data_IF_052273883105
#
_entry.id   IF_052273883105
#
_cell.length_a   1.000
_cell.length_b   1.000
_cell.length_c   1.000
_cell.angle_alpha   90.00
_cell.angle_beta   90.00
_cell.angle_gamma   90.00
#
_symmetry.space_group_name_H-M   'P 1'
#
loop_
_entity.id
_entity.type
_entity.pdbx_description
1 polymer ?
#
# COMPACT_ATOMS: atom_id res chain seq x y z
N UNK A 1 -22.43 7.47 -6.58
CA UNK A 1 -21.97 8.18 -8.10
C UNK A 1 -21.45 9.60 -7.36
N UNK A 2 -20.38 9.99 -8.12
CA UNK A 2 -19.15 10.73 -7.90
C UNK A 2 -19.78 12.20 -8.32
N UNK A 3 -19.86 13.23 -7.43
CA UNK A 3 -20.17 14.76 -8.06
C UNK A 3 -19.27 15.22 -9.13
N UNK A 4 -19.76 15.66 -10.59
CA UNK A 4 -19.04 16.36 -11.57
C UNK A 4 -17.64 17.10 -10.74
N UNK A 5 -18.01 17.55 -9.53
CA UNK A 5 -16.95 18.46 -9.22
C UNK A 5 -15.97 18.01 -8.84
N UNK A 6 -15.89 16.34 -8.49
CA UNK A 6 -14.52 15.37 -7.72
C UNK A 6 -13.59 15.47 -8.57
N UNK A 7 -13.91 15.20 -9.95
CA UNK A 7 -13.24 14.56 -11.50
C UNK A 7 -12.15 15.50 -11.50
N UNK A 8 -12.23 16.47 -11.96
CA UNK A 8 -11.25 18.05 -11.73
C UNK A 8 -10.42 17.71 -10.70
N UNK A 9 -10.59 16.95 -9.39
CA UNK A 9 -9.85 17.27 -8.54
C UNK A 9 -8.82 16.05 -8.09
N UNK A 10 -9.34 14.64 -8.40
CA UNK A 10 -8.83 13.72 -8.82
C UNK A 10 -8.03 13.89 -9.76
N UNK A 11 -8.17 14.25 -11.09
CA UNK A 11 -7.07 14.39 -12.57
C UNK A 11 -6.33 15.29 -12.06
N UNK A 12 -6.60 16.52 -10.95
CA UNK A 12 -5.28 17.41 -10.60
C UNK A 12 -4.76 16.87 -10.07
N UNK A 13 -5.07 15.55 -8.87
CA UNK A 13 -4.36 14.92 -7.91
C UNK A 13 -3.39 13.97 -9.09
N UNK A 14 -3.41 13.36 -9.65
CA UNK A 14 -2.78 12.71 -11.06
C UNK A 14 -1.35 13.60 -11.67
N UNK A 15 -2.22 14.32 -12.24
CA UNK A 15 -1.05 15.65 -12.58
C UNK A 15 -0.22 15.68 -11.75
N UNK A 16 -0.33 16.29 -10.08
CA UNK A 16 0.83 16.66 -9.28
C UNK A 16 1.45 15.21 -9.52
N UNK A 17 1.39 14.33 -9.41
CA UNK A 17 2.48 13.17 -9.14
C UNK A 17 2.77 13.07 -10.26
N UNK A 18 2.69 13.40 -11.56
CA UNK A 18 3.32 12.58 -12.68
C UNK A 18 4.47 13.12 -12.96
N UNK A 19 4.76 13.75 -12.36
CA UNK A 19 6.55 13.94 -12.82
C UNK A 19 7.02 12.67 -11.55
N UNK A 20 6.80 12.40 -10.49
CA UNK A 20 7.06 11.66 -9.41
C UNK A 20 7.10 10.27 -10.12
N UNK A 21 5.88 9.61 -11.46
CA UNK A 21 5.63 8.62 -11.94
C UNK A 21 6.77 8.53 -12.76
N UNK A 22 7.10 9.98 -13.63
CA UNK A 22 8.14 9.14 -15.36
C UNK A 22 9.89 9.91 -14.53
N UNK A 23 9.98 10.09 -13.05
CA UNK A 23 11.54 10.35 -12.50
C UNK A 23 11.74 9.46 -11.64
N UNK A 24 10.83 8.65 -10.84
CA UNK A 24 10.73 7.27 -9.98
C UNK A 24 12.47 6.91 -10.54
N UNK A 25 12.28 6.25 -11.74
CA UNK A 25 13.75 5.35 -11.37
C UNK A 25 14.73 5.87 -11.23
N UNK A 26 15.05 7.61 -11.79
CA UNK A 26 16.33 8.29 -11.59
C UNK A 26 16.97 8.28 -10.05
N UNK A 27 16.04 7.71 -9.06
CA UNK A 27 16.37 8.40 -7.69
C UNK A 27 15.90 6.83 -7.38
N UNK A 28 16.03 5.72 -8.03
CA UNK A 28 15.63 4.41 -7.19
C UNK A 28 16.11 4.16 -5.86
N UNK A 29 17.27 4.38 -5.46
CA UNK A 29 17.80 4.21 -4.34
C UNK A 29 17.47 4.83 -2.98
N UNK A 30 17.11 5.56 -2.98
CA UNK A 30 16.32 7.09 -2.33
C UNK A 30 14.42 6.48 -2.41
N UNK A 31 13.93 5.85 -3.32
CA UNK A 31 12.54 5.95 -3.26
C UNK A 31 12.26 4.51 -2.47
N UNK A 32 12.97 3.62 -2.90
CA UNK A 32 12.66 2.77 -2.47
C UNK A 32 13.03 2.04 -1.06
N UNK A 33 13.73 3.14 -0.23
CA UNK A 33 13.82 3.15 1.27
C UNK A 33 13.11 4.69 1.74
N UNK A 34 12.19 4.95 1.11
CA UNK A 34 11.86 6.53 1.38
C UNK A 34 11.04 6.32 2.63
N UNK A 35 11.75 7.32 3.96
CA UNK A 35 11.05 7.72 5.34
C UNK A 35 11.52 6.72 6.18
N UNK A 36 12.41 5.35 5.82
CA UNK A 36 12.83 4.33 6.32
C UNK A 36 13.97 4.61 6.80
N UNK A 37 14.40 4.02 8.30
CA UNK A 37 15.73 4.20 8.53
C UNK A 37 16.40 2.78 8.37
N UNK A 38 17.57 3.04 8.02
CA UNK A 38 18.68 1.85 7.82
C UNK A 38 18.32 0.56 8.93
N UNK A 39 18.39 1.05 10.26
CA UNK A 39 17.97 0.06 10.92
C UNK A 39 16.81 -1.11 10.27
N UNK A 40 15.56 0.08 9.91
CA UNK A 40 14.03 -0.74 9.35
C UNK A 40 14.21 -1.83 8.08
N UNK A 41 15.69 -0.69 7.20
CA UNK A 41 15.92 -1.42 6.03
C UNK A 41 15.99 -2.81 6.49
N UNK A 42 17.52 -2.98 7.23
CA UNK A 42 17.90 -4.32 7.73
C UNK A 42 17.33 -5.42 8.29
N UNK A 43 16.31 -4.47 9.65
CA UNK A 43 15.68 -5.33 10.39
C UNK A 43 14.63 -6.91 10.06
N UNK A 44 14.60 -7.62 9.87
CA UNK A 44 13.38 -8.78 9.38
C UNK A 44 11.83 -8.23 9.53
N UNK A 45 11.21 -8.03 8.42
CA UNK A 45 9.66 -8.48 8.80
C UNK A 45 9.13 -9.68 7.99
N UNK A 46 7.92 -9.78 9.09
CA UNK A 46 6.71 -10.40 7.89
C UNK A 46 6.96 -10.78 6.59
N UNK A 47 7.53 -12.22 6.21
CA UNK A 47 7.34 -12.91 4.54
C UNK A 47 8.36 -12.56 4.00
N UNK A 48 9.56 -12.24 4.66
CA UNK A 48 10.89 -11.89 4.01
C UNK A 48 11.69 -13.10 2.73
N UNK A 49 11.13 -13.89 3.27
CA UNK A 49 11.58 -14.98 3.29
C UNK A 49 10.74 -16.20 2.08
N UNK A 50 9.58 -15.38 1.84
CA UNK A 50 8.30 -15.98 1.22
C UNK A 50 8.84 -15.50 -0.28
N UNK A 51 9.56 -14.33 -0.73
CA UNK A 51 9.57 -14.15 -1.98
C UNK A 51 11.62 -13.58 -1.91
N UNK A 52 12.46 -15.04 -2.04
CA UNK A 52 13.42 -15.31 -2.18
C UNK A 52 14.13 -14.22 -3.25
N UNK A 53 13.77 -14.72 -4.44
CA UNK A 53 14.22 -14.18 -5.56
C UNK A 53 13.48 -12.61 -6.47
N UNK A 54 12.97 -12.08 -5.61
CA UNK A 54 12.58 -10.34 -5.53
C UNK A 54 13.25 -9.78 -6.32
N UNK A 55 13.18 -8.97 -7.29
CA UNK A 55 14.11 -7.97 -7.92
C UNK A 55 13.31 -6.64 -7.50
N UNK A 56 12.34 -6.71 -7.10
CA UNK A 56 11.62 -5.47 -6.64
C UNK A 56 11.50 -5.52 -5.15
N UNK A 57 12.58 -4.76 -4.03
CA UNK A 57 12.45 -4.95 -2.91
C UNK A 57 11.97 -3.09 -2.19
N UNK A 58 11.29 -3.11 -1.42
CA UNK A 58 11.26 -1.52 -1.03
C UNK A 58 11.15 -1.54 0.51
N UNK A 59 11.29 -0.85 1.34
CA UNK A 59 11.06 -0.85 2.81
C UNK A 59 10.54 0.89 2.90
N UNK A 60 9.28 1.05 3.01
CA UNK A 60 9.26 2.84 3.54
C UNK A 60 8.38 3.04 4.61
N UNK A 61 8.38 4.21 5.15
CA UNK A 61 8.17 4.60 6.65
C UNK A 61 7.56 5.98 6.81
N UNK A 62 6.30 5.93 7.70
CA UNK A 62 5.93 7.02 8.37
C UNK A 62 5.70 7.23 9.96
N UNK A 63 5.44 8.19 10.31
CA UNK A 63 5.00 8.58 11.59
C UNK A 63 4.17 9.54 12.19
N UNK A 64 3.08 8.58 12.42
CA UNK A 64 2.17 9.25 12.29
C UNK A 64 1.35 9.30 13.83
N UNK A 65 1.16 10.56 14.30
CA UNK A 65 0.56 10.95 15.45
C UNK A 65 -0.53 10.43 15.74
N UNK A 66 -0.72 9.04 16.19
CA UNK A 66 -1.87 8.61 16.76
C UNK A 66 -1.74 6.88 16.87
N UNK A 67 -2.21 7.00 17.96
CA UNK A 67 -1.74 4.95 18.60
C UNK A 67 -2.19 4.09 17.52
N UNK A 68 -1.33 2.83 17.86
CA UNK A 68 -1.78 1.83 16.12
C UNK A 68 -3.26 1.74 16.58
N UNK A 69 -3.61 1.41 17.81
CA UNK A 69 -5.44 1.40 17.54
C UNK A 69 -6.12 2.52 16.70
N UNK A 70 -5.66 3.16 16.37
CA UNK A 70 -6.17 4.36 15.61
C UNK A 70 -5.44 4.19 13.96
N UNK A 71 -5.00 3.38 13.94
CA UNK A 71 -3.55 3.35 11.95
C UNK A 71 -4.78 2.06 11.66
N UNK A 72 -4.52 1.13 12.90
CA UNK A 72 -4.69 -0.70 12.42
C UNK A 72 -6.57 -0.82 11.68
N UNK A 73 -7.34 -0.11 12.18
CA UNK A 73 -8.54 -0.21 11.56
C UNK A 73 -8.39 0.64 9.78
N UNK A 74 -7.41 1.66 9.57
CA UNK A 74 -7.47 2.27 8.32
C UNK A 74 -6.71 1.39 7.53
N UNK A 75 -5.75 0.22 8.02
CA UNK A 75 -5.08 -0.44 6.97
C UNK A 75 -5.83 -1.51 6.63
N UNK A 76 -6.95 -2.17 7.51
CA UNK A 76 -7.58 -3.32 7.66
C UNK A 76 -8.54 -3.14 6.61
N UNK A 77 -9.07 -2.52 6.41
CA UNK A 77 -10.44 -1.82 5.59
C UNK A 77 -9.59 -1.62 3.71
N UNK A 78 -8.12 -1.57 3.65
CA UNK A 78 -7.65 -1.01 2.31
C UNK A 78 -7.95 -1.75 1.51
N UNK A 79 -8.48 -1.85 0.10
CA UNK A 79 -8.18 -2.61 -1.28
C UNK A 79 -9.19 -2.21 -2.14
N UNK A 80 -9.21 -2.34 -3.34
CA UNK A 80 -9.61 -1.86 -4.34
C UNK A 80 -11.36 -2.54 -3.96
N UNK A 81 -12.80 -1.63 -4.06
CA UNK A 81 -14.01 -2.25 -4.01
C UNK A 81 -14.51 -2.38 -2.29
N UNK A 82 -13.34 -2.29 -1.36
CA UNK A 82 -13.02 -1.97 0.14
C UNK A 82 -12.83 -0.57 0.41
N UNK A 83 -12.48 -0.15 1.16
CA UNK A 83 -12.21 1.34 1.33
C UNK A 83 -11.28 2.13 0.32
N UNK A 84 -10.88 1.50 -0.74
CA UNK A 84 -10.03 2.15 -1.38
C UNK A 84 -8.73 1.99 -0.82
N UNK A 85 -7.78 3.21 -1.44
CA UNK A 85 -5.88 2.56 -1.08
C UNK A 85 -5.64 4.06 -0.13
N UNK A 86 -6.81 4.85 -0.13
CA UNK A 86 -6.08 6.66 0.12
C UNK A 86 -5.02 7.11 -0.57
N UNK A 87 -4.74 6.56 -1.81
CA UNK A 87 -3.96 7.20 -2.79
C UNK A 87 -4.71 7.87 -4.12
N UNK A 88 -4.38 7.85 -5.13
CA UNK A 88 -4.72 8.10 -6.56
C UNK A 88 -6.20 7.54 -6.87
N UNK A 89 -7.74 7.64 -6.17
CA UNK A 89 -8.31 7.48 -6.87
C UNK A 89 -8.94 6.81 -8.02
N UNK A 90 -8.45 7.89 -8.97
CA UNK A 90 -8.46 8.27 -10.17
C UNK A 90 -7.79 6.49 -10.59
N UNK A 91 -6.17 6.16 -10.20
CA UNK A 91 -6.32 5.39 -10.95
C UNK A 91 -6.35 4.34 -10.20
N UNK A 92 -6.35 4.33 -9.23
CA UNK A 92 -6.21 2.87 -8.38
C UNK A 92 -7.59 2.47 -8.25
N UNK A 93 -8.49 3.26 -8.18
CA UNK A 93 -10.15 2.74 -7.60
C UNK A 93 -10.93 3.31 -8.43
N UNK A 94 -10.53 3.27 -9.96
CA UNK A 94 -11.70 3.69 -11.12
C UNK A 94 -12.70 5.41 -10.60
N UNK A 95 -12.08 5.65 -10.39
CA UNK A 95 -12.79 7.25 -9.39
C UNK A 95 -13.58 7.46 -8.43
N UNK A 96 -13.94 5.89 -8.06
CA UNK A 96 -14.56 6.03 -6.95
C UNK A 96 -13.43 6.39 -5.39
N UNK A 97 -14.13 7.11 -4.69
CA UNK A 97 -13.68 7.94 -3.61
C UNK A 97 -13.29 7.21 -1.86
N UNK A 98 -12.11 7.25 -2.11
CA UNK A 98 -11.50 6.08 -0.65
C UNK A 98 -12.56 6.79 0.75
N UNK A 99 -12.49 5.71 1.34
CA UNK A 99 -13.64 5.80 2.40
C UNK A 99 -13.04 6.80 2.90
N UNK A 100 -13.75 7.83 3.94
CA UNK A 100 -13.32 8.92 4.71
C UNK A 100 -13.59 8.46 5.99
N UNK A 101 -14.38 7.33 6.42
CA UNK A 101 -14.70 6.46 7.93
C UNK A 101 -13.95 5.09 7.89
N UNK A 102 -14.26 4.68 8.91
CA UNK A 102 -13.84 3.27 9.40
C UNK A 102 -15.34 3.08 9.21
N UNK A 103 -14.93 1.99 8.51
CA UNK A 103 -16.16 0.74 8.09
C UNK A 103 -16.77 -0.52 8.64
N UNK A 104 -17.49 -0.75 9.54
CA UNK A 104 -17.52 -1.66 10.84
C UNK A 104 -17.32 -2.78 9.82
N UNK A 105 -18.13 -3.33 8.48
CA UNK A 105 -18.19 -4.55 8.05
C UNK A 105 -16.54 -4.97 7.44
N UNK A 106 -15.81 -4.32 6.99
CA UNK A 106 -14.43 -4.27 6.69
C UNK A 106 -13.39 -4.09 8.04
N UNK A 107 -13.91 -4.55 9.20
CA UNK A 107 -12.76 -4.61 10.14
C UNK A 107 -12.57 -6.21 11.07
N UNK A 108 -13.53 -6.82 10.21
CA UNK A 108 -13.34 -8.38 10.55
C UNK A 108 -12.67 -8.71 9.54
N UNK A 109 -11.11 -8.96 9.96
CA UNK A 109 -9.86 -9.96 9.64
C UNK A 109 -9.32 -11.46 9.55
N UNK A 110 -9.63 -12.12 8.41
CA UNK A 110 -9.36 -13.49 8.29
C UNK A 110 -7.91 -13.91 7.11
N UNK A 111 -7.53 -14.84 7.85
CA UNK A 111 -6.22 -15.62 6.89
C UNK A 111 -7.18 -16.24 5.96
N UNK A 112 -6.72 -15.41 4.87
CA UNK A 112 -7.14 -16.25 3.22
C UNK A 112 -8.07 -15.23 2.40
N UNK A 113 -8.48 -13.86 3.38
CA UNK A 113 -9.25 -13.05 2.57
C UNK A 113 -8.34 -12.44 1.60
N UNK A 114 -9.60 -12.34 0.36
CA UNK A 114 -8.88 -11.32 -0.74
C UNK A 114 -8.79 -9.57 -0.18
N UNK A 115 -7.91 -9.18 -0.86
CA UNK A 115 -7.34 -7.72 -0.73
C UNK A 115 -7.21 -7.67 -2.33
N UNK A 116 -8.08 -7.08 -3.06
CA UNK A 116 -8.06 -6.74 -4.54
C UNK A 116 -7.66 -5.69 -4.58
N UNK A 117 -6.16 -5.20 -5.66
CA UNK A 117 -5.62 -4.41 -5.76
C UNK A 117 -6.10 -3.74 -7.57
N UNK A 118 -7.19 -4.58 -8.45
CA UNK A 118 -7.76 -4.55 -9.07
C UNK A 118 -9.63 -4.18 -9.02
N UNK A 119 -9.69 -2.92 -9.24
CA UNK A 119 -11.54 -2.45 -9.68
C UNK A 119 -12.36 -3.19 -10.35
N UNK A 120 -11.58 -3.90 -10.87
CA UNK A 120 -12.42 -4.49 -11.84
C UNK A 120 -12.45 -6.59 -11.73
N UNK A 121 -13.28 -7.08 -12.30
CA UNK A 121 -13.01 -8.43 -12.35
C UNK A 121 -13.30 -9.04 -10.72
N UNK A 122 -13.56 -10.61 -10.54
CA UNK A 122 -13.28 -11.54 -9.65
C UNK A 122 -11.87 -11.81 -8.84
N UNK A 123 -11.33 -11.32 -7.74
CA UNK A 123 -9.97 -11.74 -7.03
C UNK A 123 -9.56 -12.45 -7.36
N UNK A 124 -8.02 -12.60 -7.90
CA UNK A 124 -7.69 -13.53 -8.67
C UNK A 124 -5.77 -13.75 -8.06
N UNK A 125 -5.26 -14.63 -7.69
CA UNK A 125 -4.05 -14.63 -7.17
C UNK A 125 -3.09 -13.47 -8.43
N UNK A 126 -3.60 -13.05 -9.11
CA UNK A 126 -2.73 -12.38 -10.01
C UNK A 126 -3.75 -10.76 -9.45
N UNK A 127 -4.29 -10.88 -9.60
CA UNK A 127 -5.23 -9.16 -9.70
C UNK A 127 -5.51 -9.25 -7.72
N UNK A 128 -4.88 -10.15 -6.93
CA UNK A 128 -5.37 -9.41 -5.58
C UNK A 128 -4.43 -9.85 -4.65
N UNK A 129 -3.82 -9.34 -3.55
CA UNK A 129 -3.71 -10.16 -2.42
C UNK A 129 -4.10 -11.01 -1.54
N UNK A 130 -3.71 -12.02 -0.95
CA UNK A 130 -4.74 -12.57 0.58
C UNK A 130 -3.61 -12.65 1.65
N UNK A 131 -4.61 -12.50 2.62
CA UNK A 131 -4.43 -11.69 4.16
C UNK A 131 -3.41 -13.12 4.28
N UNK A 132 -1.98 -13.34 4.50
CA UNK A 132 -1.37 -14.26 4.88
C UNK A 132 -1.31 -15.07 6.55
N UNK A 133 -1.47 -14.27 7.26
CA UNK A 133 -1.20 -13.79 8.65
C UNK A 133 -0.77 -11.82 9.09
N UNK A 134 -1.15 -12.36 10.82
CA UNK A 134 -1.20 -10.94 11.22
C UNK A 134 -1.60 -11.07 12.73
N UNK A 135 -1.03 -9.94 13.64
CA UNK A 135 -1.54 -10.00 14.89
C UNK A 135 -2.04 -8.37 15.22
N UNK A 136 -3.29 -8.08 15.40
CA UNK A 136 -3.99 -7.04 15.51
C UNK A 136 -3.28 -6.05 16.13
N UNK A 137 -2.98 -4.61 15.13
CA UNK A 137 -2.78 -3.54 16.19
C UNK A 137 -0.63 -3.33 16.50
N UNK A 138 -0.49 -4.26 15.08
CA UNK A 138 1.38 -4.40 15.27
C UNK A 138 1.58 -4.86 13.75
N UNK A 139 1.30 -5.96 13.06
CA UNK A 139 1.78 -6.37 11.65
C UNK A 139 0.38 -7.24 10.97
N UNK A 140 0.95 -6.89 9.76
CA UNK A 140 0.02 -7.58 8.94
C UNK A 140 0.78 -8.04 7.52
N UNK A 141 0.27 -9.44 6.80
CA UNK A 141 1.47 -10.03 6.21
C UNK A 141 0.29 -10.33 4.91
N UNK A 142 0.52 -9.20 3.53
CA UNK A 142 -0.30 -9.89 2.40
C UNK A 142 0.71 -10.73 1.80
N UNK A 143 0.14 -11.69 0.53
CA UNK A 143 1.09 -12.60 -0.42
C UNK A 143 0.36 -12.53 -1.36
N UNK A 144 1.21 -12.41 -2.67
CA UNK A 144 0.59 -13.14 -3.58
C UNK A 144 1.65 -14.11 -4.08
N UNK A 145 1.61 -15.29 -5.57
CA UNK A 145 2.12 -15.74 -5.82
C UNK A 145 3.80 -15.61 -6.06
N UNK A 146 4.06 -14.03 -6.21
CA UNK A 146 5.00 -13.71 -6.75
C UNK A 146 5.54 -12.52 -6.07
N UNK A 147 4.88 -12.00 -4.69
CA UNK A 147 4.91 -10.86 -4.29
C UNK A 147 4.64 -11.32 -2.32
N UNK A 148 5.26 -10.15 -2.05
CA UNK A 148 4.54 -9.89 -0.81
C UNK A 148 4.57 -8.36 -0.15
N UNK A 149 3.29 -8.12 0.54
CA UNK A 149 3.43 -7.00 1.13
C UNK A 149 2.53 -7.06 2.61
N UNK A 150 4.37 -6.25 3.53
CA UNK A 150 4.11 -6.27 4.86
C UNK A 150 4.03 -5.22 5.50
N UNK A 151 3.33 -5.10 6.54
CA UNK A 151 2.86 -3.71 7.57
C UNK A 151 3.41 -4.02 8.91
N UNK A 152 4.10 -3.59 9.60
CA UNK A 152 4.39 -2.74 10.96
C UNK A 152 4.44 -1.62 11.81
N UNK A 153 3.53 -2.00 12.65
CA UNK A 153 2.84 -0.58 13.93
C UNK A 153 4.16 -0.97 14.81
N UNK A 154 5.09 -0.02 15.30
CA UNK A 154 5.58 0.13 16.58
C UNK A 154 5.05 1.59 16.89
N UNK A 155 4.44 0.91 18.10
CA UNK A 155 4.06 2.08 19.22
C UNK A 155 5.28 3.67 19.27
N UNK A 156 5.26 4.51 19.26
CA UNK A 156 6.49 5.63 19.86
C UNK A 156 6.24 6.00 20.88
N UNK A 157 6.98 7.18 21.78
CA UNK A 157 6.41 7.80 22.79
C UNK A 157 5.32 8.74 21.95
N UNK A 158 4.36 9.62 23.40
CA UNK A 158 3.89 10.78 23.09
C UNK A 158 2.69 10.05 21.95
N UNK A 159 1.75 8.95 21.99
CA UNK A 159 0.95 8.85 21.57
C UNK A 159 0.79 8.36 20.01
N UNK A 160 2.40 8.10 19.48
CA UNK A 160 2.55 7.86 17.88
C UNK A 160 2.33 6.61 17.73
N UNK A 161 2.82 6.11 16.25
CA UNK A 161 2.48 4.69 15.22
C UNK A 161 3.80 5.33 14.78
N UNK A 162 4.62 4.53 14.41
CA UNK A 162 5.90 4.38 13.63
C UNK A 162 5.56 3.22 12.09
N UNK A 163 4.99 3.74 11.48
CA UNK A 163 3.89 2.41 10.19
C UNK A 163 4.93 2.31 9.28
N UNK A 164 5.48 0.85 9.08
CA UNK A 164 6.48 0.49 7.88
C UNK A 164 6.00 -0.04 7.26
N UNK A 165 5.92 -0.50 6.02
CA UNK A 165 5.66 -1.07 5.01
C UNK A 165 7.04 -1.76 3.99
N UNK A 166 7.02 -2.75 3.47
CA UNK A 166 8.01 -3.74 3.33
C UNK A 166 6.63 -4.63 1.61
N UNK A 167 7.05 -4.11 0.87
CA UNK A 167 7.16 -4.77 -0.61
C UNK A 167 8.46 -5.83 -1.15
N UNK A 168 8.40 -7.05 -1.53
CA UNK A 168 8.95 -8.01 -2.03
C UNK A 168 8.10 -8.63 -3.51
N UNK A 169 8.65 -8.45 -4.30
CA UNK A 169 7.81 -8.66 -5.53
C UNK A 169 9.10 -9.42 -6.92
N UNK A 170 8.42 -10.63 -7.64
CA UNK A 170 9.55 -11.49 -8.06
C UNK A 170 8.97 -10.76 -9.89
N UNK A 171 9.83 -10.81 -10.93
CA UNK A 171 9.13 -10.87 -11.86
C UNK A 171 9.17 -11.70 -13.07
N UNK A 172 7.86 -12.68 -13.32
CA UNK A 172 8.41 -14.13 -14.07
C UNK A 172 8.53 -13.82 -15.72
N UNK A 173 9.97 -14.00 -15.89
CA UNK A 173 10.36 -13.62 -17.30
C UNK A 173 10.04 -15.00 -18.18
N UNK A 174 9.43 -15.48 -17.47
CA UNK A 174 8.78 -16.91 -18.25
C UNK A 174 7.63 -16.13 -19.57
N UNK A 175 7.02 -14.89 -18.77
CA UNK A 175 6.09 -14.45 -19.61
C UNK A 175 6.26 -13.29 -19.55
N UNK A 176 7.43 -12.81 -20.93
CA UNK A 176 7.90 -11.50 -20.66
C UNK A 176 7.25 -9.87 -20.48
N UNK A 177 6.00 -10.38 -21.44
CA UNK A 177 4.83 -9.00 -21.41
C UNK A 177 4.39 -8.84 -20.17
N UNK A 178 3.74 -9.69 -19.43
CA UNK A 178 3.67 -9.71 -17.80
C UNK A 178 5.00 -9.01 -16.93
N UNK A 179 5.53 -9.71 -17.11
CA UNK A 179 7.06 -8.94 -16.72
C UNK A 179 7.60 -7.47 -16.90
N UNK A 180 7.39 -7.35 -18.07
CA UNK A 180 7.40 -5.54 -18.72
C UNK A 180 6.18 -5.09 -17.87
N UNK A 181 5.11 -5.36 -18.02
CA UNK A 181 3.88 -4.77 -17.03
C UNK A 181 4.32 -4.43 -15.62
N UNK A 182 4.71 -5.39 -14.44
CA UNK A 182 5.05 -5.21 -13.55
C UNK A 182 5.94 -4.08 -13.39
N UNK A 183 7.36 -4.50 -14.29
CA UNK A 183 8.26 -3.65 -14.30
C UNK A 183 8.16 -1.99 -14.35
N UNK A 184 7.23 -1.89 -15.11
CA UNK A 184 6.39 -0.33 -15.22
C UNK A 184 6.03 0.03 -14.38
N UNK A 185 5.08 -0.91 -13.37
CA UNK A 185 3.94 -0.69 -12.60
C UNK A 185 4.95 -0.20 -11.16
N UNK A 186 6.01 -1.35 -10.59
CA UNK A 186 6.97 -0.83 -9.65
C UNK A 186 7.92 -0.24 -9.49
N UNK A 187 8.31 0.21 -10.79
CA UNK A 187 9.41 1.15 -10.80
C UNK A 187 8.87 2.65 -10.99
N UNK A 188 7.93 2.90 -11.78
CA UNK A 188 6.91 4.53 -12.08
C UNK A 188 6.31 4.42 -10.94
N UNK A 189 5.23 3.51 -10.97
CA UNK A 189 4.01 3.98 -10.37
C UNK A 189 3.92 3.49 -8.68
N UNK A 190 4.57 2.64 -8.40
CA UNK A 190 4.19 2.22 -7.09
C UNK A 190 5.01 3.32 -5.84
N UNK A 191 6.14 3.78 -6.17
CA UNK A 191 6.26 5.04 -4.97
C UNK A 191 5.78 5.97 -5.05
N UNK A 192 5.14 6.47 -6.27
CA UNK A 192 3.64 8.14 -5.87
C UNK A 192 2.67 7.27 -5.18
N UNK A 193 2.07 6.26 -5.97
CA UNK A 193 0.52 5.79 -4.99
C UNK A 193 1.02 5.54 -3.58
N UNK A 194 2.17 4.30 -3.21
CA UNK A 194 2.35 4.07 -1.64
C UNK A 194 2.75 5.36 -1.17
N UNK A 195 3.21 6.46 -1.82
CA UNK A 195 3.89 7.42 -0.75
C UNK A 195 2.26 8.33 -0.45
N UNK A 196 1.37 8.03 -1.38
CA UNK A 196 0.22 9.13 -1.13
C UNK A 196 -0.99 8.25 -0.13
N UNK A 197 -0.72 6.72 -0.55
CA UNK A 197 -1.52 5.92 0.65
C UNK A 197 -1.05 5.67 1.87
N UNK A 198 -0.19 6.01 2.26
CA UNK A 198 0.90 6.44 3.62
C UNK A 198 0.64 7.90 4.17
N UNK A 199 0.80 8.92 3.64
CA UNK A 199 0.08 9.78 3.85
C UNK A 199 -1.71 10.11 4.04
N UNK A 200 -2.27 8.97 3.52
CA UNK A 200 -3.53 9.25 3.36
C UNK A 200 -4.21 8.23 4.58
N UNK A 201 -3.46 7.27 5.22
CA UNK A 201 -3.62 6.58 6.14
C UNK A 201 -3.04 7.67 7.07
N UNK A 202 -2.01 7.95 7.28
CA UNK A 202 -1.75 9.61 8.27
C UNK A 202 -3.05 10.48 8.43
N UNK A 203 -3.73 11.05 7.79
CA UNK A 203 -4.32 12.29 7.88
C UNK A 203 -5.30 11.59 8.80
N UNK A 204 -6.10 10.62 8.08
CA UNK A 204 -7.32 9.52 8.99
C UNK A 204 -7.32 9.29 9.67
N UNK A 205 -6.04 8.36 10.18
CA UNK A 205 -5.94 8.33 11.48
C UNK A 205 -5.77 9.55 12.48
N UNK A 206 -4.93 10.30 12.17
CA UNK A 206 -4.92 11.86 12.85
C UNK A 206 -6.35 12.38 13.34
N UNK A 207 -7.17 12.79 12.11
CA UNK A 207 -8.38 13.07 12.17
C UNK A 207 -9.32 12.08 13.18
N UNK A 208 -9.46 10.77 13.35
CA UNK A 208 -10.40 10.48 14.33
C UNK A 208 -9.94 10.68 15.74
N UNK A 209 -8.93 10.77 16.14
CA UNK A 209 -8.57 11.48 17.89
C UNK A 209 -9.95 12.11 18.31
#
# INVERSE_FOLDING_TARGET
MDRPKELPAKAWAVLQDLPIFLTAPLYRGWHLRWGATDEEVASPMPGDQLCPDAQYKTTRAITVNAPPAAVWPWLVQVGSGRAGFYSNDLLDNLGRSSATAILPTLQHLETGQWVPMSPSGEPTPQTAFKVDSFVPGKWLLWIKPDSTWAWHLTPLPGNRTRLVTRIHAAYDWSRPLNAMVGVILMEFADFAMLRRMLRGIKARAEATQ
#
